data_IF_574669305400
#
_entry.id   IF_574669305400
#
_cell.length_a   1.000
_cell.length_b   1.000
_cell.length_c   1.000
_cell.angle_alpha   90.00
_cell.angle_beta   90.00
_cell.angle_gamma   90.00
#
_symmetry.space_group_name_H-M   'P 1'
#
loop_
_entity.id
_entity.type
_entity.pdbx_description
1 polymer ?
#
# COMPACT_ATOMS: atom_id res chain seq x y z
N UNK A 1 -6.13 -16.15 2.72
CA UNK A 1 -5.95 -16.47 4.20
C UNK A 1 -4.56 -16.01 4.35
N UNK A 2 -3.18 -16.63 3.69
CA UNK A 2 -1.57 -16.65 3.81
C UNK A 2 -1.32 -15.03 4.30
N UNK A 3 -1.86 -14.20 3.28
CA UNK A 3 -1.63 -12.63 3.19
C UNK A 3 -2.48 -11.93 3.88
N UNK A 4 -3.36 -12.28 4.77
CA UNK A 4 -4.60 -11.73 5.68
C UNK A 4 -3.02 -11.56 7.02
N UNK A 5 -3.10 -13.03 7.17
CA UNK A 5 -1.44 -12.98 8.11
C UNK A 5 -0.54 -11.90 8.12
N UNK A 6 0.73 -12.33 7.10
CA UNK A 6 1.64 -11.45 6.69
C UNK A 6 1.48 -9.87 6.82
N UNK A 7 0.12 -9.18 6.49
CA UNK A 7 -0.21 -8.12 6.74
C UNK A 7 -0.09 -7.44 8.64
N UNK A 8 -0.84 -8.60 9.17
CA UNK A 8 -0.80 -8.51 10.37
C UNK A 8 0.44 -9.01 11.61
N UNK A 9 0.83 -9.91 10.99
CA UNK A 9 2.58 -9.54 11.28
C UNK A 9 3.29 -8.44 11.27
N UNK A 10 3.17 -8.04 10.18
CA UNK A 10 4.17 -7.06 9.71
C UNK A 10 3.68 -6.00 10.66
N UNK A 11 2.25 -5.43 10.93
CA UNK A 11 1.97 -4.54 11.45
C UNK A 11 1.47 -4.73 13.22
N UNK A 12 1.94 -5.89 13.50
CA UNK A 12 2.56 -5.80 14.92
C UNK A 12 3.88 -5.94 15.08
N UNK A 13 4.94 -6.03 13.99
CA UNK A 13 5.79 -5.52 14.10
C UNK A 13 6.35 -4.19 14.01
N UNK A 14 6.03 -3.94 13.47
CA UNK A 14 5.58 -2.44 13.26
C UNK A 14 5.46 -1.59 14.93
N UNK A 15 4.01 -2.03 15.19
CA UNK A 15 4.07 -1.52 16.73
C UNK A 15 5.13 -1.70 18.10
N UNK A 16 5.41 -3.21 17.78
CA UNK A 16 6.63 -3.53 18.82
C UNK A 16 7.72 -2.52 18.81
N UNK A 17 8.25 -2.15 17.49
CA UNK A 17 9.31 -1.01 16.97
C UNK A 17 9.03 0.17 17.42
N UNK A 18 7.89 0.51 17.18
CA UNK A 18 7.63 2.08 17.97
C UNK A 18 7.55 1.88 19.30
N UNK A 19 6.62 0.63 19.74
CA UNK A 19 7.01 1.00 21.40
C UNK A 19 8.23 1.21 22.44
N UNK A 20 8.96 0.18 21.25
CA UNK A 20 11.20 0.67 21.81
C UNK A 20 10.94 1.61 21.84
N UNK A 21 10.97 2.11 20.50
CA UNK A 21 10.91 3.88 20.28
C UNK A 21 11.01 4.48 21.43
N UNK A 22 9.86 4.59 21.15
CA UNK A 22 9.25 5.54 22.80
C UNK A 22 9.38 5.11 23.95
N UNK A 23 9.57 3.77 24.08
CA UNK A 23 9.92 3.45 25.46
C UNK A 23 11.87 3.68 26.10
N UNK A 24 12.16 3.82 24.62
CA UNK A 24 13.76 4.09 25.07
C UNK A 24 13.91 5.46 25.01
N UNK A 25 13.06 5.99 24.22
CA UNK A 25 12.80 7.98 24.34
C UNK A 25 12.36 8.48 25.46
N UNK A 26 11.53 7.85 26.27
CA UNK A 26 11.14 8.25 27.58
C UNK A 26 12.00 8.34 28.88
N UNK A 27 12.72 6.95 28.45
CA UNK A 27 14.01 6.49 29.65
C UNK A 27 15.05 7.76 29.61
N UNK A 28 15.13 7.86 27.85
CA UNK A 28 16.04 9.01 27.76
C UNK A 28 15.98 9.78 28.40
N UNK A 29 14.78 10.98 28.51
CA UNK A 29 14.44 11.84 29.38
C UNK A 29 14.33 11.15 30.67
N UNK A 30 14.30 10.27 31.63
CA UNK A 30 13.94 9.94 32.90
C UNK A 30 15.51 9.91 33.23
N UNK A 31 16.10 9.27 32.69
CA UNK A 31 17.68 9.46 33.51
C UNK A 31 18.87 9.42 32.31
N UNK A 32 18.51 11.17 31.92
CA UNK A 32 19.07 12.03 30.81
C UNK A 32 20.29 11.63 30.07
N UNK A 33 19.48 10.33 29.81
CA UNK A 33 20.60 9.42 28.50
C UNK A 33 20.45 10.61 27.36
N UNK A 34 21.38 10.72 26.69
CA UNK A 34 21.45 11.61 25.22
C UNK A 34 21.22 10.96 24.34
N UNK A 35 21.90 9.51 24.27
CA UNK A 35 21.61 8.72 23.22
C UNK A 35 20.39 8.13 22.63
N UNK A 36 19.44 8.22 23.34
CA UNK A 36 17.90 7.58 23.23
C UNK A 36 17.11 8.71 23.05
N UNK A 37 17.52 10.23 23.02
CA UNK A 37 16.42 11.41 22.49
C UNK A 37 16.89 12.21 21.73
N UNK A 38 18.25 11.81 21.09
CA UNK A 38 18.51 12.04 19.98
C UNK A 38 19.59 10.87 18.96
N UNK A 39 19.37 11.06 17.82
CA UNK A 39 19.94 10.33 16.64
C UNK A 39 21.42 10.42 16.94
N UNK A 40 21.58 11.75 16.27
CA UNK A 40 22.94 12.16 15.89
C UNK A 40 22.94 13.65 16.60
N UNK A 41 24.37 13.82 17.06
CA UNK A 41 24.36 15.03 17.87
C UNK A 41 24.23 16.36 17.52
N UNK A 42 23.53 17.27 17.88
CA UNK A 42 23.32 18.65 17.10
C UNK A 42 21.86 18.35 16.27
N UNK A 43 20.97 17.23 16.27
CA UNK A 43 19.77 16.95 15.46
C UNK A 43 18.62 17.13 16.64
N UNK A 44 17.52 18.01 16.65
CA UNK A 44 16.37 18.29 17.74
C UNK A 44 16.13 16.67 18.07
N UNK A 45 16.00 16.88 19.75
CA UNK A 45 15.46 15.64 20.31
C UNK A 45 13.88 15.00 19.99
N UNK A 46 13.99 14.32 20.37
CA UNK A 46 12.10 13.76 20.32
C UNK A 46 11.89 14.08 22.02
N UNK A 47 10.80 15.07 21.97
CA UNK A 47 10.60 15.29 23.15
C UNK A 47 9.43 14.21 23.71
N UNK A 48 9.73 14.11 25.26
CA UNK A 48 9.12 13.46 26.23
C UNK A 48 7.51 13.22 26.00
N UNK A 49 6.57 14.41 25.31
CA UNK A 49 5.23 14.22 25.14
C UNK A 49 5.30 13.31 23.89
N UNK A 50 6.33 13.67 22.58
CA UNK A 50 5.88 13.00 21.57
C UNK A 50 6.35 11.28 21.92
N UNK A 51 7.31 11.25 22.67
CA UNK A 51 7.33 10.23 22.73
C UNK A 51 5.72 8.61 23.56
N UNK A 52 5.75 9.59 24.79
CA UNK A 52 4.25 9.12 25.24
C UNK A 52 3.58 9.21 24.78
N UNK A 53 3.04 9.80 23.65
CA UNK A 53 1.67 9.86 22.25
C UNK A 53 2.18 8.96 21.62
N UNK A 54 3.62 8.44 20.95
CA UNK A 54 3.86 7.20 20.47
C UNK A 54 3.61 6.08 21.19
N UNK A 55 3.90 6.03 22.40
CA UNK A 55 3.82 5.01 23.24
C UNK A 55 1.97 4.43 23.45
N UNK A 56 1.10 5.69 23.39
CA UNK A 56 -0.24 5.02 23.30
C UNK A 56 -0.59 5.21 21.85
N UNK A 57 0.10 5.07 20.86
CA UNK A 57 -0.16 5.01 19.49
C UNK A 57 0.15 3.61 18.98
N UNK A 58 1.04 2.62 19.70
CA UNK A 58 1.86 1.94 19.50
C UNK A 58 0.96 0.67 20.35
N UNK A 59 0.74 0.92 21.29
CA UNK A 59 -0.59 -0.04 21.91
C UNK A 59 -2.09 0.03 21.58
N UNK A 60 -2.34 1.50 20.70
CA UNK A 60 -3.02 1.62 20.12
C UNK A 60 -3.36 0.36 18.64
N UNK A 61 -2.32 0.95 17.93
CA UNK A 61 -2.33 -0.18 17.18
C UNK A 61 -1.89 -1.63 17.00
N UNK A 62 -1.50 -1.84 17.95
CA UNK A 62 -1.60 -3.61 18.62
C UNK A 62 -2.69 -4.19 19.00
N UNK A 63 -3.38 -3.30 19.49
CA UNK A 63 -4.96 -4.32 20.91
C UNK A 63 -5.88 -3.43 19.39
N UNK A 64 -5.57 -3.03 18.44
CA UNK A 64 -6.52 -3.05 17.00
C UNK A 64 -6.45 -4.26 16.32
N UNK A 65 -5.53 -5.00 16.32
CA UNK A 65 -5.39 -6.21 16.29
C UNK A 65 -6.19 -7.47 16.60
N UNK A 66 -6.04 -7.32 18.53
CA UNK A 66 -6.89 -8.31 18.72
C UNK A 66 -8.50 -8.14 19.53
N UNK A 67 -9.52 -9.03 19.66
CA UNK A 67 -10.68 -9.27 19.53
C UNK A 67 -11.07 -8.35 21.24
N UNK A 68 -9.93 -9.05 22.20
CA UNK A 68 -10.01 -8.88 23.60
C UNK A 68 -9.89 -7.07 24.21
N UNK A 69 -9.26 -6.52 23.50
CA UNK A 69 -8.48 -5.33 24.35
C UNK A 69 -9.20 -4.10 23.62
N UNK A 70 -10.47 -4.03 22.86
CA UNK A 70 -11.16 -3.29 22.31
C UNK A 70 -11.41 -1.54 22.80
N UNK A 71 -11.69 -1.56 24.29
CA UNK A 71 -12.43 -0.38 25.11
C UNK A 71 -10.98 0.01 25.26
N UNK A 72 -10.20 -0.94 26.02
CA UNK A 72 -8.55 -0.31 26.61
C UNK A 72 -7.83 0.58 25.33
N UNK A 73 -8.17 -0.14 23.93
CA UNK A 73 -7.38 0.66 22.82
C UNK A 73 -8.11 2.10 22.37
N UNK A 74 -9.39 2.27 23.17
CA UNK A 74 -10.49 3.29 22.73
C UNK A 74 -10.15 4.64 23.72
N UNK A 75 -10.24 4.00 25.16
CA UNK A 75 -9.65 4.91 25.96
C UNK A 75 -8.29 5.53 25.81
N UNK A 76 -7.64 4.52 25.12
CA UNK A 76 -5.66 5.45 24.68
C UNK A 76 -6.01 6.15 23.67
N UNK A 77 -6.74 5.53 22.77
CA UNK A 77 -6.80 7.01 21.81
C UNK A 77 -7.71 7.86 21.95
N UNK A 78 -8.83 8.18 22.76
CA UNK A 78 -9.13 9.26 23.38
C UNK A 78 -7.87 10.14 23.93
N UNK A 79 -7.20 9.63 24.80
CA UNK A 79 -6.52 10.44 25.27
C UNK A 79 -5.27 10.92 24.55
N UNK A 80 -4.68 9.89 23.36
CA UNK A 80 -3.82 10.38 22.88
C UNK A 80 -4.36 11.77 21.75
N UNK A 81 -5.89 11.81 21.35
CA UNK A 81 -6.44 13.08 20.54
C UNK A 81 -6.27 14.16 21.69
N UNK A 82 -6.89 13.82 22.77
CA UNK A 82 -6.46 14.82 23.72
C UNK A 82 -5.53 15.74 23.57
N UNK A 83 -4.03 14.92 24.14
CA UNK A 83 -3.03 15.34 24.32
C UNK A 83 -2.59 15.97 23.11
N UNK A 84 -2.75 15.34 21.94
CA UNK A 84 -2.24 15.77 20.60
C UNK A 84 -3.04 16.96 20.24
N UNK A 85 -4.10 17.37 20.76
CA UNK A 85 -5.24 18.85 20.52
C UNK A 85 -4.86 19.64 21.18
N UNK A 86 -4.66 19.65 22.41
CA UNK A 86 -4.51 20.71 23.54
C UNK A 86 -2.67 20.85 22.85
N UNK A 87 -1.95 20.24 22.50
CA UNK A 87 -0.47 21.16 21.89
C UNK A 87 -0.77 21.29 20.83
N UNK A 88 -1.91 21.36 20.10
CA UNK A 88 -2.02 22.22 18.52
C UNK A 88 -2.80 23.86 19.25
N UNK A 89 -3.72 23.62 20.16
CA UNK A 89 -4.41 24.73 20.77
C UNK A 89 -3.48 25.61 20.97
N UNK A 90 -2.21 24.99 22.30
CA UNK A 90 -1.20 25.94 22.75
C UNK A 90 -0.83 26.84 21.72
N UNK A 91 -0.69 26.01 20.52
CA UNK A 91 0.17 27.18 19.21
C UNK A 91 -0.95 27.74 18.65
N UNK A 92 -1.73 27.58 18.38
CA UNK A 92 -2.83 28.17 17.70
C UNK A 92 -3.09 29.73 18.57
N UNK A 93 -3.43 29.21 19.94
CA UNK A 93 -4.29 30.60 21.21
C UNK A 93 -2.49 30.91 21.40
N UNK A 94 -1.43 30.67 21.42
CA UNK A 94 0.20 31.33 21.87
C UNK A 94 -0.43 31.37 23.67
N UNK A 95 -0.66 30.00 24.16
CA UNK A 95 -0.61 30.27 25.73
C UNK A 95 0.10 28.94 25.99
N UNK A 96 0.60 28.96 27.43
CA UNK A 96 1.08 27.77 27.40
C UNK A 96 0.62 27.11 29.10
N UNK A 97 -0.10 25.67 29.19
CA UNK A 97 -0.45 25.16 30.10
C UNK A 97 0.34 24.40 30.97
N UNK A 98 1.28 24.28 30.68
CA UNK A 98 2.52 23.89 31.50
C UNK A 98 2.79 22.31 31.32
N UNK A 99 1.70 21.55 30.26
CA UNK A 99 1.64 20.05 30.07
C UNK A 99 2.74 19.50 29.41
N UNK A 100 3.96 20.34 29.24
CA UNK A 100 4.83 19.82 28.12
C UNK A 100 6.32 19.92 28.93
N UNK A 101 6.00 20.18 30.19
CA UNK A 101 7.49 20.04 31.62
C UNK A 101 6.68 19.31 32.48
N UNK A 102 4.96 18.92 32.52
CA UNK A 102 4.78 17.97 34.13
C UNK A 102 5.66 16.81 34.21
N UNK A 103 6.34 15.84 33.41
CA UNK A 103 6.99 14.49 33.94
C UNK A 103 8.18 15.25 33.78
N UNK A 104 9.10 15.68 32.62
CA UNK A 104 10.26 15.96 32.87
C UNK A 104 10.60 17.29 32.21
N UNK A 105 11.35 17.91 32.88
CA UNK A 105 11.71 19.35 32.15
C UNK A 105 12.68 19.50 31.48
N UNK A 106 12.52 20.04 30.56
CA UNK A 106 13.89 20.75 29.32
C UNK A 106 14.77 21.49 29.20
N UNK A 107 15.76 20.86 29.92
CA UNK A 107 17.21 21.84 30.67
C UNK A 107 17.25 22.44 29.24
N UNK A 108 17.63 21.38 28.15
CA UNK A 108 17.97 21.73 27.63
C UNK A 108 17.37 22.89 26.15
N UNK A 109 16.05 22.57 25.98
CA UNK A 109 15.16 23.38 25.20
C UNK A 109 15.37 25.18 26.05
N UNK A 110 15.71 25.16 27.55
CA UNK A 110 15.36 26.10 28.59
C UNK A 110 16.96 26.72 27.80
N UNK A 111 18.13 25.96 27.65
CA UNK A 111 19.30 26.83 28.05
C UNK A 111 20.01 27.18 26.30
N UNK A 112 18.86 26.53 25.41
CA UNK A 112 19.00 26.90 23.60
C UNK A 112 18.04 28.24 23.41
N UNK A 113 17.02 28.73 24.42
CA UNK A 113 16.07 29.86 24.68
C UNK A 113 15.46 29.32 23.98
N UNK A 114 15.03 27.88 23.08
CA UNK A 114 13.79 27.63 22.82
C UNK A 114 12.21 28.10 22.99
N UNK A 115 11.11 29.14 22.83
CA UNK A 115 10.13 29.39 23.06
C UNK A 115 9.25 28.91 23.93
N UNK A 116 9.54 27.09 23.41
CA UNK A 116 7.92 26.62 23.83
C UNK A 116 8.86 25.02 23.93
N UNK A 117 9.87 25.17 25.26
CA UNK A 117 10.30 23.66 26.31
C UNK A 117 9.73 22.84 26.12
N UNK A 118 10.39 21.65 25.75
CA UNK A 118 9.14 20.21 25.99
C UNK A 118 8.34 20.06 25.18
N UNK A 119 7.82 21.23 24.26
CA UNK A 119 6.65 20.96 23.46
C UNK A 119 6.69 20.40 22.01
N UNK A 120 6.16 19.35 22.04
CA UNK A 120 6.12 18.33 20.37
C UNK A 120 5.96 19.25 19.38
N UNK A 121 6.68 19.34 18.14
CA UNK A 121 6.15 20.14 16.96
C UNK A 121 4.73 20.36 16.84
N UNK A 122 4.57 21.43 15.76
CA UNK A 122 2.77 21.61 15.30
C UNK A 122 2.96 20.06 14.42
N UNK A 123 3.48 20.08 13.55
CA UNK A 123 3.27 18.99 12.23
C UNK A 123 3.16 17.53 13.55
N UNK A 124 3.64 17.18 14.44
CA UNK A 124 3.82 16.25 15.29
C UNK A 124 2.44 15.72 15.70
N UNK A 125 2.08 16.74 16.51
CA UNK A 125 0.55 17.30 17.40
C UNK A 125 -0.10 17.10 16.21
N UNK A 126 -0.10 17.42 14.70
CA UNK A 126 -1.57 17.55 13.25
C UNK A 126 -1.24 15.80 13.38
N UNK A 127 -0.07 15.11 13.19
CA UNK A 127 0.51 13.52 12.60
C UNK A 127 -0.50 12.68 13.59
N UNK A 128 -0.29 13.28 14.95
CA UNK A 128 -1.06 12.51 16.01
C UNK A 128 -2.75 12.48 15.67
N UNK A 129 -3.08 13.89 15.92
CA UNK A 129 -4.37 14.36 15.49
C UNK A 129 -4.94 13.38 13.95
N UNK A 130 -4.24 13.26 13.39
CA UNK A 130 -4.47 12.62 12.39
C UNK A 130 -4.73 11.23 12.04
N UNK A 131 -3.62 10.43 12.92
CA UNK A 131 -3.67 8.96 13.13
C UNK A 131 -4.54 8.70 14.39
N UNK A 132 -4.90 9.33 14.86
CA UNK A 132 -6.51 9.38 15.96
C UNK A 132 -7.31 9.17 15.17
N UNK A 133 -8.02 9.87 14.70
CA UNK A 133 -9.05 10.05 13.99
C UNK A 133 -9.23 9.04 12.79
N UNK A 134 -8.21 8.63 12.03
CA UNK A 134 -7.87 7.52 11.22
C UNK A 134 -8.39 6.07 11.65
N UNK A 135 -7.56 6.12 13.21
CA UNK A 135 -8.01 4.82 13.82
C UNK A 135 -9.69 4.91 14.30
N UNK A 136 -10.45 5.63 14.88
CA UNK A 136 -11.46 5.97 15.09
C UNK A 136 -12.11 5.20 13.42
N UNK A 137 -12.17 6.18 12.76
CA UNK A 137 -12.54 6.39 11.17
C UNK A 137 -12.72 4.36 10.79
N UNK A 138 -11.57 3.86 10.86
CA UNK A 138 -11.54 2.69 10.62
C UNK A 138 -12.20 1.79 11.49
N UNK A 139 -12.62 1.82 12.54
CA UNK A 139 -13.97 0.51 13.20
C UNK A 139 -15.38 1.16 12.59
N UNK A 140 -15.74 2.03 12.13
CA UNK A 140 -16.50 1.84 11.33
C UNK A 140 -17.71 1.49 10.60
N UNK A 141 -18.78 0.72 10.48
CA UNK A 141 -18.67 -0.17 9.22
C UNK A 141 -18.93 0.78 7.81
N UNK A 142 -18.74 1.57 8.15
CA UNK A 142 -19.15 2.67 6.84
C UNK A 142 -18.02 2.85 5.64
N UNK A 143 -17.88 2.34 4.59
CA UNK A 143 -16.92 1.98 3.43
C UNK A 143 -16.70 3.98 3.19
N UNK A 144 -17.24 5.12 3.67
CA UNK A 144 -16.91 5.73 3.35
C UNK A 144 -16.24 6.60 4.54
N UNK A 145 -16.35 6.39 6.35
CA UNK A 145 -15.60 6.56 6.91
C UNK A 145 -14.03 6.05 6.44
N UNK A 146 -14.00 4.51 6.28
CA UNK A 146 -12.84 3.72 5.93
C UNK A 146 -11.92 4.30 4.96
N UNK A 147 -12.77 5.29 4.05
CA UNK A 147 -12.26 5.66 2.77
C UNK A 147 -11.40 7.30 3.63
N UNK A 148 -12.42 7.98 4.12
CA UNK A 148 -11.52 9.33 4.88
C UNK A 148 -10.37 8.78 5.78
N UNK A 149 -10.43 7.36 6.62
CA UNK A 149 -9.69 6.96 7.59
C UNK A 149 -8.47 6.83 6.66
N UNK A 150 -8.36 6.06 5.37
CA UNK A 150 -6.96 5.89 4.34
C UNK A 150 -6.39 7.21 4.06
N UNK A 151 -7.28 8.59 3.85
CA UNK A 151 -6.65 9.89 3.63
C UNK A 151 -5.85 10.31 4.70
N UNK A 152 -6.69 10.40 5.56
CA UNK A 152 -5.58 10.77 7.06
C UNK A 152 -4.19 10.29 7.06
N UNK A 153 -4.52 8.65 7.23
CA UNK A 153 -3.04 7.63 7.34
C UNK A 153 -1.88 8.24 6.39
N UNK A 154 -2.50 8.03 5.18
CA UNK A 154 -1.74 8.95 4.04
C UNK A 154 -0.99 10.35 4.18
N UNK A 155 -1.84 11.36 4.39
CA UNK A 155 -1.34 12.28 4.68
C UNK A 155 -0.12 12.03 5.67
N UNK A 156 -0.57 11.69 6.86
CA UNK A 156 0.40 11.44 7.80
C UNK A 156 2.16 10.85 7.27
N UNK A 157 1.55 9.74 6.34
CA UNK A 157 2.90 9.16 5.34
C UNK A 157 3.47 10.40 4.79
N UNK A 158 2.88 11.21 4.04
CA UNK A 158 3.42 12.48 3.32
C UNK A 158 3.91 13.48 3.77
N UNK A 159 3.36 13.83 4.68
CA UNK A 159 3.83 14.60 6.00
C UNK A 159 5.27 14.36 6.52
N UNK A 160 5.14 12.99 7.21
CA UNK A 160 6.44 12.17 7.44
C UNK A 160 7.63 11.74 6.62
N UNK A 161 7.47 11.86 5.51
CA UNK A 161 8.31 11.73 4.13
C UNK A 161 8.68 12.97 4.21
N UNK A 162 8.08 14.23 4.06
CA UNK A 162 8.65 15.77 3.25
C UNK A 162 9.58 15.85 5.07
N UNK A 163 9.05 15.59 6.10
CA UNK A 163 10.24 15.62 7.24
C UNK A 163 11.67 14.89 7.16
N UNK A 164 11.32 13.38 6.56
CA UNK A 164 12.44 13.03 6.00
C UNK A 164 13.34 13.11 5.29
N UNK A 165 12.87 13.60 4.25
CA UNK A 165 13.70 14.59 3.15
C UNK A 165 14.39 15.67 3.32
N UNK A 166 13.80 16.77 4.65
CA UNK A 166 14.67 17.95 5.03
C UNK A 166 15.60 17.01 5.99
N UNK A 167 15.73 16.51 6.18
CA UNK A 167 16.91 15.27 6.85
C UNK A 167 17.91 15.00 5.74
N UNK A 168 17.53 14.05 5.27
CA UNK A 168 18.00 13.68 3.71
C UNK A 168 19.27 14.87 3.26
N UNK A 169 18.05 15.27 3.09
CA UNK A 169 19.09 17.02 2.35
C UNK A 169 20.07 17.98 3.13
N UNK A 170 19.83 17.54 4.37
CA UNK A 170 20.65 18.15 5.47
C UNK A 170 20.44 19.86 5.26
N UNK A 171 18.95 20.26 5.55
CA UNK A 171 18.44 21.19 5.60
C UNK A 171 18.68 21.62 7.17
N UNK A 172 19.34 23.35 7.60
CA UNK A 172 19.30 23.57 9.06
C UNK A 172 18.06 24.32 9.71
N UNK A 173 18.34 23.86 10.77
CA UNK A 173 16.80 23.59 11.65
C UNK A 173 16.19 24.77 11.35
N UNK A 174 17.02 26.27 11.37
CA UNK A 174 16.58 27.77 11.24
C UNK A 174 15.93 28.18 10.01
N UNK A 175 16.60 27.16 8.83
CA UNK A 175 15.76 27.46 7.23
C UNK A 175 14.45 26.35 6.99
N UNK A 176 14.37 25.37 8.04
CA UNK A 176 12.80 24.73 8.02
C UNK A 176 11.84 25.62 8.53
N UNK A 177 10.39 25.62 7.81
CA UNK A 177 9.17 26.41 8.49
C UNK A 177 9.17 26.12 9.66
N UNK A 178 8.57 26.63 10.36
CA UNK A 178 8.18 26.93 12.08
C UNK A 178 7.38 25.77 12.64
N UNK A 179 6.68 24.77 11.30
CA UNK A 179 5.21 23.69 11.38
C UNK A 179 6.73 22.37 11.37
N UNK A 180 7.87 22.06 10.64
CA UNK A 180 8.52 21.22 11.11
C UNK A 180 9.91 21.10 11.50
N UNK A 181 10.25 22.97 12.24
CA UNK A 181 11.50 22.73 12.49
C UNK A 181 12.13 22.13 13.71
N UNK A 182 11.43 21.67 14.77
CA UNK A 182 11.05 20.65 16.00
C UNK A 182 11.71 19.41 16.28
N UNK A 183 10.87 19.10 14.99
CA UNK A 183 10.93 17.66 14.60
C UNK A 183 12.03 16.85 14.68
N UNK A 184 11.98 15.88 15.38
CA UNK A 184 13.38 14.80 15.63
C UNK A 184 13.37 13.56 14.11
N UNK A 185 14.66 13.47 13.95
CA UNK A 185 14.50 12.58 12.70
C UNK A 185 13.45 10.87 12.99
N UNK A 186 13.91 10.38 13.73
CA UNK A 186 13.45 9.35 14.42
C UNK A 186 11.56 9.59 14.60
N UNK A 187 10.98 11.08 15.12
CA UNK A 187 9.86 10.84 15.15
C UNK A 187 9.15 10.94 13.79
N UNK A 188 9.75 11.79 12.60
CA UNK A 188 9.63 11.21 11.18
C UNK A 188 9.32 9.77 10.71
N UNK A 189 10.44 9.06 10.76
CA UNK A 189 10.80 7.42 10.62
C UNK A 189 9.54 6.86 11.43
N UNK A 190 9.30 7.21 12.68
CA UNK A 190 8.19 6.74 13.43
C UNK A 190 6.59 6.72 13.27
N UNK A 191 6.76 8.11 12.29
CA UNK A 191 5.04 8.39 11.93
C UNK A 191 5.34 8.04 10.51
N UNK A 192 5.96 7.31 9.42
CA UNK A 192 5.89 6.93 8.81
C UNK A 192 5.76 5.65 8.36
N UNK A 193 6.61 4.85 9.63
CA UNK A 193 6.37 3.62 9.98
C UNK A 193 4.30 3.26 10.45
N UNK A 194 4.04 4.04 11.19
CA UNK A 194 2.78 4.13 11.91
C UNK A 194 1.47 4.53 10.77
N UNK A 195 1.86 5.52 9.96
CA UNK A 195 1.25 5.70 8.63
C UNK A 195 0.89 4.21 8.07
N UNK A 196 1.91 3.67 7.59
CA UNK A 196 1.84 2.88 7.07
C UNK A 196 1.55 1.26 7.47
N UNK A 197 1.36 1.56 8.47
CA UNK A 197 0.90 0.31 9.41
C UNK A 197 -0.81 0.22 9.49
N UNK A 198 -1.16 1.42 9.64
CA UNK A 198 -2.30 1.79 9.98
C UNK A 198 -3.24 1.60 8.50
N UNK A 199 -2.48 2.44 7.66
CA UNK A 199 -2.98 2.62 6.01
C UNK A 199 -2.80 0.83 5.83
N UNK A 200 -2.22 0.02 5.77
CA UNK A 200 -1.84 -1.29 5.78
C UNK A 200 -3.36 -2.75 6.47
N UNK A 201 -4.02 -1.81 7.27
CA UNK A 201 -5.12 -2.44 8.50
C UNK A 201 -6.37 -2.15 7.42
N UNK A 202 -6.85 -0.98 6.58
CA UNK A 202 -7.47 -0.92 5.60
C UNK A 202 -6.71 -0.73 3.84
N UNK A 203 -6.40 -1.59 3.39
CA UNK A 203 -5.67 -2.15 2.32
C UNK A 203 -6.37 -1.66 1.22
N UNK A 204 -7.91 -2.04 1.18
CA UNK A 204 -9.09 -2.17 0.20
C UNK A 204 -9.45 -0.65 0.04
N UNK A 205 -8.94 0.14 0.50
CA UNK A 205 -9.94 1.56 0.59
C UNK A 205 -8.08 2.37 0.44
N UNK A 206 -8.89 3.91 -0.49
CA UNK A 206 -7.68 4.74 -1.11
C UNK A 206 -6.94 4.73 -1.76
N UNK A 207 -5.51 5.19 -1.50
CA UNK A 207 -4.64 4.85 -1.98
C UNK A 207 -3.47 3.60 -2.04
N UNK A 208 -3.89 2.94 -0.82
CA UNK A 208 -3.56 1.40 -0.38
C UNK A 208 -3.78 0.71 -1.33
N UNK A 209 -5.29 0.79 -1.76
CA UNK A 209 -5.13 -0.31 -2.73
C UNK A 209 -4.70 -0.51 -3.94
N UNK A 210 -3.82 1.03 -4.30
CA UNK A 210 -3.07 0.83 -5.56
C UNK A 210 -2.09 0.17 -5.20
N UNK A 211 -1.14 0.17 -3.57
CA UNK A 211 -0.13 -0.59 -3.64
C UNK A 211 -0.25 -2.23 -3.63
N UNK A 212 -1.59 -2.58 -3.08
CA UNK A 212 -1.86 -3.74 -2.29
C UNK A 212 -2.21 -4.67 -3.16
N UNK A 213 -3.33 -4.11 -4.24
CA UNK A 213 -3.53 -4.98 -5.41
C UNK A 213 -2.95 -6.05 -5.84
N UNK A 214 -3.58 -7.25 -6.57
CA UNK A 214 -2.74 -7.80 -7.89
C UNK A 214 -3.54 -7.38 -8.84
N UNK A 215 -3.42 -6.59 -9.51
CA UNK A 215 -4.30 -6.02 -10.63
C UNK A 215 -2.65 -5.33 -11.37
N UNK A 216 -3.03 -5.66 -12.63
CA UNK A 216 -1.51 -5.64 -13.39
C UNK A 216 -1.28 -3.76 -13.10
N UNK A 217 -2.21 -2.68 -13.31
CA UNK A 217 -2.02 -1.26 -12.64
C UNK A 217 -1.39 -0.90 -11.69
N UNK A 218 -1.60 -1.88 -10.80
CA UNK A 218 -0.97 -2.29 -8.91
C UNK A 218 0.13 -2.56 -8.98
N UNK A 219 0.65 -3.48 -9.60
CA UNK A 219 2.23 -3.86 -10.32
C UNK A 219 2.81 -2.65 -10.80
N UNK A 220 2.45 -2.22 -11.86
CA UNK A 220 3.05 -1.53 -12.70
C UNK A 220 3.60 0.10 -11.62
N UNK A 221 2.44 0.47 -11.00
CA UNK A 221 2.22 1.42 -9.97
C UNK A 221 3.81 1.56 -8.84
N UNK A 222 4.08 0.32 -8.21
CA UNK A 222 4.65 -0.12 -7.08
C UNK A 222 6.22 0.01 -8.05
N UNK A 223 6.47 -0.24 -9.22
CA UNK A 223 7.65 -0.59 -9.77
C UNK A 223 7.89 1.39 -10.03
N UNK A 224 6.96 1.70 -10.40
CA UNK A 224 6.91 3.16 -11.33
C UNK A 224 6.85 4.39 -10.07
N UNK A 225 6.19 4.11 -9.32
CA UNK A 225 6.76 4.72 -8.30
C UNK A 225 7.71 4.63 -7.48
N UNK A 226 8.53 3.94 -6.91
CA UNK A 226 10.20 3.54 -6.67
C UNK A 226 10.85 4.06 -7.52
N UNK A 227 11.25 4.11 -8.40
CA UNK A 227 11.95 4.26 -9.43
C UNK A 227 11.89 5.80 -9.94
N UNK A 228 10.67 6.89 -9.43
CA UNK A 228 10.44 8.25 -9.58
C UNK A 228 10.78 8.66 -8.23
N UNK A 229 10.50 7.99 -7.66
CA UNK A 229 10.63 8.50 -5.75
C UNK A 229 12.24 8.28 -5.55
N UNK A 230 13.13 7.85 -5.95
CA UNK A 230 14.57 7.37 -5.93
C UNK A 230 15.33 8.75 -6.75
N UNK A 231 14.78 8.28 -8.14
CA UNK A 231 15.30 9.12 -9.35
C UNK A 231 15.41 10.61 -8.89
N UNK A 232 13.98 10.99 -8.21
CA UNK A 232 13.98 12.32 -7.67
C UNK A 232 14.57 13.14 -6.64
N UNK A 233 14.31 11.98 -5.71
CA UNK A 233 15.18 12.17 -4.15
C UNK A 233 17.19 13.06 -4.85
N UNK A 234 17.44 11.66 -5.16
CA UNK A 234 18.53 11.42 -5.77
C UNK A 234 19.13 13.23 -6.68
N UNK A 235 18.67 13.42 -8.11
CA UNK A 235 18.62 14.39 -8.11
C UNK A 235 18.33 15.52 -7.78
N UNK A 236 17.51 15.83 -6.98
CA UNK A 236 17.60 16.74 -5.88
C UNK A 236 18.20 17.26 -4.90
N UNK A 237 18.89 15.84 -4.58
CA UNK A 237 20.17 15.79 -3.94
C UNK A 237 21.45 16.99 -4.43
N UNK A 238 21.46 15.98 -5.78
CA UNK A 238 22.79 16.40 -6.54
C UNK A 238 22.89 18.10 -7.53
N UNK A 239 21.52 18.53 -7.41
CA UNK A 239 21.21 19.89 -7.62
C UNK A 239 21.27 20.73 -6.46
N UNK A 240 21.04 20.55 -5.27
CA UNK A 240 20.93 20.98 -4.07
C UNK A 240 22.66 21.29 -3.71
N UNK A 241 23.45 19.76 -3.92
CA UNK A 241 25.13 20.07 -3.67
C UNK A 241 25.70 20.91 -4.20
N UNK A 242 25.33 20.82 -5.89
CA UNK A 242 25.87 21.70 -6.71
C UNK A 242 25.44 23.30 -6.01
N UNK A 243 24.50 23.48 -5.82
CA UNK A 243 23.74 24.84 -5.65
C UNK A 243 24.44 25.22 -4.10
N UNK A 244 25.17 24.25 -3.30
CA UNK A 244 25.94 24.85 -2.36
C UNK A 244 27.42 25.60 -2.36
N UNK A 245 27.43 24.54 -3.44
CA UNK A 245 29.38 24.61 -4.17
C UNK A 245 29.38 25.76 -4.63
N UNK A 246 28.33 26.34 -4.87
CA UNK A 246 28.29 28.13 -5.63
C UNK A 246 28.11 27.81 -7.05
N UNK A 247 28.05 26.68 -7.93
CA UNK A 247 27.80 26.17 -9.58
C UNK A 247 26.73 27.12 -9.63
N UNK A 248 25.78 27.19 -9.23
CA UNK A 248 24.06 27.70 -9.66
C UNK A 248 23.91 28.33 -8.81
N UNK A 249 22.93 30.01 -9.52
CA UNK A 249 22.04 30.65 -8.52
C UNK A 249 20.91 29.69 -7.62
N UNK A 250 20.44 30.42 -6.93
CA UNK A 250 19.27 29.61 -6.26
C UNK A 250 17.83 29.41 -7.46
N UNK A 251 17.46 30.44 -7.75
CA UNK A 251 16.47 30.63 -9.13
C UNK A 251 16.91 29.41 -10.15
N UNK A 252 18.04 29.44 -10.41
CA UNK A 252 18.64 28.93 -11.52
C UNK A 252 18.09 27.16 -11.33
N UNK A 253 18.38 26.61 -9.82
CA UNK A 253 18.30 25.63 -9.11
C UNK A 253 16.72 25.25 -9.19
N UNK A 254 15.64 25.78 -8.99
CA UNK A 254 14.83 25.70 -8.92
C UNK A 254 14.06 25.20 -10.84
N UNK A 255 14.79 26.60 -11.22
CA UNK A 255 14.22 25.84 -12.98
C UNK A 255 14.95 24.42 -12.82
N UNK A 256 16.12 24.02 -12.65
CA UNK A 256 16.97 23.11 -13.13
C UNK A 256 15.68 21.93 -12.26
N UNK A 257 15.24 21.80 -11.25
CA UNK A 257 14.39 20.98 -10.33
C UNK A 257 13.58 20.75 -11.58
N UNK A 258 12.42 21.93 -11.61
CA UNK A 258 11.46 21.84 -12.43
C UNK A 258 11.84 20.94 -14.03
N UNK A 259 12.44 21.13 -14.57
CA UNK A 259 13.10 21.00 -16.11
C UNK A 259 13.10 19.24 -16.03
N UNK A 260 14.01 18.71 -15.05
CA UNK A 260 14.16 17.25 -14.72
C UNK A 260 13.34 16.55 -14.05
N UNK A 261 12.55 17.22 -13.32
CA UNK A 261 10.92 16.60 -12.96
C UNK A 261 10.23 16.68 -14.04
N UNK A 262 10.27 17.06 -15.05
CA UNK A 262 9.01 17.20 -16.53
C UNK A 262 9.71 16.10 -16.86
N UNK A 263 11.30 15.72 -17.19
CA UNK A 263 12.29 14.67 -18.18
C UNK A 263 11.48 13.16 -17.69
N UNK A 264 11.38 13.71 -15.97
CA UNK A 264 11.32 12.21 -15.22
C UNK A 264 9.89 11.81 -15.51
N UNK A 265 9.48 13.07 -15.17
CA UNK A 265 7.92 12.09 -15.52
C UNK A 265 7.57 11.68 -16.68
N UNK A 266 8.62 12.17 -18.12
CA UNK A 266 8.39 12.09 -19.10
C UNK A 266 8.47 10.74 -19.65
N UNK A 267 10.01 10.42 -19.36
CA UNK A 267 10.21 8.91 -18.90
C UNK A 267 9.72 8.11 -18.21
N UNK A 268 8.89 8.58 -17.71
CA UNK A 268 8.15 7.61 -16.83
C UNK A 268 6.91 7.27 -17.59
N UNK A 269 6.46 7.96 -17.95
CA UNK A 269 4.86 7.97 -18.99
C UNK A 269 5.02 6.97 -20.53
N UNK A 270 6.50 7.18 -20.55
CA UNK A 270 6.98 6.51 -22.20
C UNK A 270 7.20 4.93 -21.76
N UNK A 271 7.31 4.40 -20.03
CA UNK A 271 7.47 2.96 -19.56
C UNK A 271 6.16 2.59 -19.66
N UNK A 272 5.56 3.29 -18.69
CA UNK A 272 4.08 3.41 -18.68
C UNK A 272 3.57 2.95 -20.04
N UNK A 273 3.46 3.99 -21.22
CA UNK A 273 2.63 3.51 -21.91
C UNK A 273 2.99 2.42 -23.08
N UNK A 274 4.45 2.02 -22.89
CA UNK A 274 4.40 0.42 -23.78
C UNK A 274 4.43 -0.28 -22.76
N UNK A 275 3.90 -0.36 -21.04
CA UNK A 275 3.66 -1.30 -20.68
C UNK A 275 2.15 -1.92 -20.81
N UNK A 276 1.41 -0.46 -20.94
CA UNK A 276 -0.05 -0.52 -21.28
C UNK A 276 -0.36 -0.86 -23.08
N UNK A 277 0.35 -0.69 -23.53
CA UNK A 277 0.16 -1.26 -25.25
C UNK A 277 0.45 -2.60 -25.38
N UNK A 278 1.92 -2.91 -24.37
CA UNK A 278 1.95 -4.81 -24.68
C UNK A 278 0.47 -5.13 -24.46
N UNK A 279 -0.08 -5.37 -23.36
CA UNK A 279 -1.02 -5.83 -22.22
C UNK A 279 -2.01 -5.50 -23.11
N UNK A 280 -2.53 -4.38 -24.07
CA UNK A 280 -3.51 -4.36 -24.79
C UNK A 280 -3.87 -5.19 -26.09
N UNK A 281 -2.34 -5.10 -26.27
CA UNK A 281 -2.04 -5.44 -28.08
C UNK A 281 -1.94 -7.57 -27.84
N UNK A 282 -1.87 -8.06 -26.43
CA UNK A 282 -1.56 -9.10 -25.82
C UNK A 282 -3.41 -9.60 -25.46
N UNK A 283 -3.82 -8.93 -25.06
CA UNK A 283 -5.31 -9.21 -24.85
C UNK A 283 -6.15 -8.80 -26.27
N UNK A 284 -5.62 -8.19 -27.37
CA UNK A 284 -6.61 -8.53 -28.45
C UNK A 284 -5.93 -9.02 -29.12
N UNK A 285 -5.01 -10.22 -29.32
CA UNK A 285 -5.21 -10.99 -29.99
C UNK A 285 -5.81 -12.59 -29.96
N UNK A 286 -5.75 -12.55 -28.33
CA UNK A 286 -6.54 -13.54 -27.57
C UNK A 286 -8.03 -13.53 -27.68
N UNK A 287 -8.65 -12.21 -27.64
CA UNK A 287 -9.84 -12.03 -28.58
C UNK A 287 -9.78 -12.27 -29.39
N UNK A 288 -9.28 -11.65 -30.75
CA UNK A 288 -9.49 -11.97 -32.48
C UNK A 288 -8.86 -13.49 -32.53
N UNK A 289 -8.22 -14.68 -31.48
CA UNK A 289 -8.35 -15.95 -31.74
C UNK A 289 -9.67 -16.80 -31.33
N UNK A 290 -9.85 -15.85 -30.19
CA UNK A 290 -11.24 -16.96 -30.03
C UNK A 290 -12.74 -16.51 -30.64
N UNK A 291 -12.65 -14.89 -31.64
CA UNK A 291 -13.72 -14.56 -32.43
C UNK A 291 -13.42 -15.35 -33.70
N UNK A 292 -12.07 -15.96 -34.05
CA UNK A 292 -11.50 -16.48 -35.55
C UNK A 292 -12.14 -18.13 -35.14
N UNK A 293 -11.81 -18.38 -33.89
CA UNK A 293 -12.08 -19.95 -33.67
C UNK A 293 -14.13 -19.82 -33.32
N UNK A 294 -14.89 -19.28 -32.89
CA UNK A 294 -16.18 -19.13 -33.06
C UNK A 294 -17.00 -18.90 -35.22
N UNK A 295 -15.77 -18.09 -35.70
CA UNK A 295 -16.37 -17.81 -37.15
C UNK A 295 -15.78 -19.34 -37.64
N UNK A 296 -15.00 -19.68 -37.78
CA UNK A 296 -14.49 -21.31 -38.35
C UNK A 296 -15.66 -22.35 -37.94
N UNK A 297 -16.35 -21.90 -36.55
CA UNK A 297 -17.39 -23.44 -36.13
C UNK A 297 -18.55 -22.94 -36.27
N UNK A 298 -18.71 -21.59 -36.65
CA UNK A 298 -20.06 -21.17 -37.42
C UNK A 298 -20.45 -21.50 -38.99
N UNK A 299 -19.35 -21.18 -39.85
CA UNK A 299 -18.74 -21.35 -41.40
C UNK A 299 -19.07 -22.86 -41.40
N UNK A 300 -18.67 -24.04 -40.59
CA UNK A 300 -18.66 -25.21 -41.04
C UNK A 300 -20.11 -25.58 -41.33
N UNK A 301 -20.26 -26.57 -42.16
CA UNK A 301 -21.33 -26.66 -43.12
C UNK A 301 -22.18 -28.02 -41.86
N UNK A 302 -21.39 -28.38 -41.15
CA UNK A 302 -22.35 -29.50 -40.07
C UNK A 302 -22.09 -29.06 -39.06
N UNK A 303 -23.42 -30.00 -38.76
CA UNK A 303 -23.29 -29.34 -36.85
C UNK A 303 -22.22 -29.61 -36.08
N UNK A 304 -21.60 -28.68 -34.95
CA UNK A 304 -20.39 -29.31 -34.31
C UNK A 304 -20.75 -28.98 -32.94
N UNK A 305 -20.08 -30.11 -31.94
CA UNK A 305 -20.26 -29.81 -30.55
C UNK A 305 -18.35 -29.92 -30.29
N UNK A 306 -18.02 -29.03 -29.45
CA UNK A 306 -16.54 -29.38 -28.34
C UNK A 306 -17.06 -29.94 -27.40
N UNK A 307 -16.35 -31.30 -26.51
CA UNK A 307 -16.51 -31.63 -24.94
C UNK A 307 -14.82 -31.65 -24.82
N UNK A 308 -15.19 -31.68 -23.04
CA UNK A 308 -13.89 -32.03 -22.68
C UNK A 308 -13.39 -33.17 -22.04
N UNK A 309 -12.50 -33.47 -21.91
CA UNK A 309 -12.39 -35.24 -21.14
C UNK A 309 -13.65 -35.68 -20.04
N UNK A 310 -14.28 -34.81 -19.60
CA UNK A 310 -15.30 -35.33 -18.78
C UNK A 310 -16.79 -35.69 -19.28
N UNK A 311 -16.96 -34.78 -21.14
CA UNK A 311 -17.65 -34.98 -21.61
C UNK A 311 -18.66 -33.85 -21.93
N UNK A 312 -18.41 -32.56 -21.25
CA UNK A 312 -19.27 -31.56 -20.85
C UNK A 312 -18.71 -31.03 -22.11
N UNK A 313 -19.80 -30.22 -23.08
CA UNK A 313 -19.83 -29.38 -23.92
C UNK A 313 -19.19 -27.76 -23.56
N UNK A 314 -18.34 -27.86 -24.25
CA UNK A 314 -17.40 -26.26 -24.10
C UNK A 314 -18.20 -25.46 -24.92
N UNK A 315 -18.40 -25.81 -26.31
CA UNK A 315 -18.64 -25.06 -27.49
C UNK A 315 -19.54 -25.99 -28.09
N UNK A 316 -19.93 -25.50 -29.52
CA UNK A 316 -21.12 -25.39 -30.54
C UNK A 316 -21.27 -24.80 -31.28
N UNK A 317 -21.44 -24.78 -32.64
CA UNK A 317 -21.73 -23.71 -33.95
C UNK A 317 -23.28 -23.76 -33.75
N UNK A 318 -23.60 -22.68 -34.61
CA UNK A 318 -24.99 -22.25 -34.44
C UNK A 318 -25.91 -22.94 -35.18
N UNK A 319 -25.66 -23.81 -36.11
CA UNK A 319 -26.08 -25.19 -36.69
C UNK A 319 -26.86 -26.39 -36.26
N UNK A 320 -26.18 -26.42 -34.94
CA UNK A 320 -26.99 -26.97 -33.60
C UNK A 320 -28.04 -26.61 -33.33
N UNK A 321 -28.76 -25.61 -33.32
CA UNK A 321 -29.82 -24.84 -32.88
C UNK A 321 -30.64 -25.21 -33.86
N UNK A 322 -30.39 -25.82 -35.14
CA UNK A 322 -31.58 -25.84 -36.08
C UNK A 322 -31.77 -27.32 -36.60
N UNK A 323 -30.82 -28.04 -35.90
CA UNK A 323 -30.85 -29.35 -35.76
C UNK A 323 -31.75 -30.21 -34.75
N UNK A 324 -30.90 -30.04 -33.04
CA UNK A 324 -31.05 -29.71 -31.43
C UNK A 324 -32.42 -29.22 -31.16
N UNK A 325 -32.68 -27.88 -31.47
CA UNK A 325 -33.39 -26.72 -30.76
C UNK A 325 -32.97 -26.12 -29.77
N UNK A 326 -31.54 -26.73 -29.23
CA UNK A 326 -30.88 -25.81 -28.09
C UNK A 326 -30.04 -24.58 -28.54
N UNK A 327 -29.87 -23.28 -28.01
CA UNK A 327 -28.91 -22.24 -27.88
C UNK A 327 -27.65 -22.80 -27.39
N UNK A 328 -26.82 -22.20 -27.89
CA UNK A 328 -25.62 -22.20 -27.61
C UNK A 328 -25.08 -21.99 -26.35
N UNK A 329 -25.69 -21.07 -25.56
CA UNK A 329 -25.96 -20.31 -23.94
C UNK A 329 -26.39 -21.76 -23.18
N UNK A 330 -27.82 -22.85 -24.05
CA UNK A 330 -28.50 -23.56 -23.27
C UNK A 330 -27.27 -25.08 -22.85
N UNK A 331 -26.97 -25.19 -24.18
CA UNK A 331 -25.57 -26.06 -24.06
C UNK A 331 -24.63 -25.91 -23.52
N UNK A 332 -23.99 -24.85 -23.30
CA UNK A 332 -22.06 -24.51 -22.68
C UNK A 332 -22.79 -25.53 -20.82
N UNK A 333 -21.39 -26.22 -21.04
CA UNK A 333 -21.57 -26.28 -19.21
C UNK A 333 -22.56 -27.90 -19.37
N UNK A 334 -23.30 -28.08 -20.28
CA UNK A 334 -24.11 -29.51 -19.54
C UNK A 334 -23.30 -30.71 -20.47
N UNK A 335 -23.81 -31.93 -20.39
CA UNK A 335 -23.38 -33.13 -20.52
C UNK A 335 -23.11 -33.67 -21.74
N UNK A 336 -22.77 -33.76 -22.70
CA UNK A 336 -22.89 -34.53 -24.38
C UNK A 336 -23.87 -35.09 -23.92
N UNK A 337 -24.14 -35.81 -23.30
CA UNK A 337 -24.93 -36.87 -22.61
C UNK A 337 -26.87 -36.98 -23.19
N UNK A 338 -26.81 -35.34 -22.38
CA UNK A 338 -28.00 -34.70 -22.54
C UNK A 338 -28.38 -34.86 -23.72
N UNK A 339 -28.02 -34.41 -24.92
CA UNK A 339 -28.31 -34.68 -26.14
C UNK A 339 -28.51 -35.99 -26.90
N UNK A 340 -28.65 -37.16 -25.81
CA UNK A 340 -28.81 -38.55 -26.24
C UNK A 340 -30.00 -38.83 -25.73
N UNK A 341 -31.13 -39.64 -25.98
CA UNK A 341 -32.27 -40.59 -25.83
C UNK A 341 -31.93 -41.43 -24.68
N UNK A 342 -32.63 -41.23 -23.36
CA UNK A 342 -32.24 -41.84 -21.88
C UNK A 342 -31.96 -43.30 -22.02
N UNK A 343 -32.19 -44.01 -22.98
CA UNK A 343 -32.49 -45.36 -23.03
C UNK A 343 -31.05 -46.09 -23.46
N UNK A 344 -30.14 -44.92 -24.17
CA UNK A 344 -28.73 -44.96 -24.86
C UNK A 344 -27.77 -44.08 -24.04
N UNK A 345 -28.00 -43.83 -22.92
CA UNK A 345 -27.03 -43.00 -21.72
C UNK A 345 -25.99 -43.73 -21.17
N UNK A 346 -26.24 -44.87 -20.72
CA UNK A 346 -25.33 -46.37 -20.17
C UNK A 346 -24.62 -46.61 -20.86
N UNK A 347 -25.06 -46.89 -22.26
CA UNK A 347 -23.71 -47.58 -23.00
C UNK A 347 -23.19 -46.12 -23.57
N UNK A 348 -23.31 -45.32 -23.74
CA UNK A 348 -22.79 -43.55 -24.62
C UNK A 348 -21.62 -43.66 -23.44
N UNK A 349 -22.20 -43.44 -22.50
CA UNK A 349 -20.82 -43.10 -20.82
C UNK A 349 -20.10 -44.03 -20.80
N UNK A 350 -19.86 -45.61 -21.11
CA UNK A 350 -19.19 -46.60 -21.55
C UNK A 350 -18.52 -46.02 -22.91
N UNK A 351 -19.10 -46.14 -24.18
CA UNK A 351 -18.30 -45.17 -25.08
C UNK A 351 -17.35 -44.38 -24.85
N UNK A 352 -17.49 -43.20 -24.35
CA UNK A 352 -17.17 -42.16 -23.52
C UNK A 352 -15.90 -42.67 -23.00
N UNK A 353 -16.23 -43.41 -21.89
CA UNK A 353 -15.03 -43.77 -21.02
C UNK A 353 -13.95 -45.18 -22.16
N UNK A 354 -14.60 -45.73 -22.62
CA UNK A 354 -13.39 -46.55 -23.39
C UNK A 354 -12.30 -45.54 -24.68
N UNK A 355 -13.15 -44.31 -25.09
CA UNK A 355 -12.25 -43.34 -26.06
C UNK A 355 -11.52 -43.01 -25.32
N UNK A 356 -11.78 -42.29 -24.28
CA UNK A 356 -11.06 -41.89 -23.50
C UNK A 356 -9.65 -42.15 -22.77
N UNK A 357 -10.04 -43.18 -22.77
CA UNK A 357 -9.07 -44.38 -22.42
C UNK A 357 -7.68 -44.40 -23.31
N UNK A 358 -8.52 -44.52 -24.66
CA UNK A 358 -7.65 -45.02 -25.80
C UNK A 358 -7.24 -43.81 -26.20
N UNK A 359 -7.58 -42.62 -26.23
CA UNK A 359 -6.75 -41.54 -26.52
C UNK A 359 -5.84 -41.55 -25.21
N UNK A 360 -6.14 -41.39 -24.23
CA UNK A 360 -4.60 -41.43 -23.01
C UNK A 360 -3.66 -42.33 -22.82
N UNK A 361 -3.66 -43.88 -23.57
CA UNK A 361 -3.23 -44.63 -24.05
C UNK A 361 -2.06 -44.24 -25.34
N UNK A 362 -2.27 -43.53 -26.34
CA UNK A 362 -1.78 -42.90 -27.43
C UNK A 362 -0.91 -41.60 -27.06
N UNK A 363 -1.43 -40.92 -26.09
CA UNK A 363 -0.75 -39.79 -25.50
C UNK A 363 0.31 -40.39 -24.68
N UNK A 364 0.24 -41.79 -24.09
CA UNK A 364 1.58 -41.94 -22.92
C UNK A 364 2.64 -42.70 -23.77
N UNK A 365 2.42 -43.20 -25.14
CA UNK A 365 3.39 -44.34 -26.05
C UNK A 365 3.88 -42.97 -26.97
N UNK A 366 3.33 -41.35 -26.85
CA UNK A 366 4.00 -40.76 -27.69
C UNK A 366 5.15 -40.03 -26.83
N UNK A 367 4.73 -39.88 -25.81
CA UNK A 367 5.82 -39.12 -24.73
C UNK A 367 6.83 -40.07 -24.45
N UNK A 368 6.44 -41.54 -24.11
CA UNK A 368 7.34 -42.44 -23.92
C UNK A 368 8.56 -42.27 -25.29
N UNK A 369 8.18 -41.68 -26.30
CA UNK A 369 9.06 -42.45 -27.73
C UNK A 369 10.01 -40.65 -27.91
N UNK A 370 9.46 -39.43 -27.76
CA UNK A 370 9.89 -38.16 -27.49
C UNK A 370 11.03 -38.15 -26.32
N UNK A 371 11.25 -38.80 -25.05
CA UNK A 371 12.14 -38.85 -23.94
C UNK A 371 13.32 -40.05 -24.94
N UNK A 372 13.08 -40.92 -25.51
CA UNK A 372 13.89 -41.21 -26.26
C UNK A 372 14.80 -40.76 -27.46
N UNK A 373 14.31 -39.63 -27.92
CA UNK A 373 15.11 -39.06 -28.70
C UNK A 373 16.14 -37.69 -27.92
#
# INVERSE_FOLDING_TARGET
>A
MVKLNLYQKFIRYIAIILWAISLFAMLGWLFHIEIFTQVYLGLPTMKFNTAFCFFLLACVIFCTQGRHCFKISEVLNILLLILATVTLVQYIGHFDLGIDQLVVQDERGIATGNPTPGRMSMATSLCFIFMSISLVLIRSNSDKAKKVAAYFSVSVILLSFFAITAFIYNIPTFDKIRFISSMAIHTAISFFMAGLAVSLIIPRFGMTELFTSKRIGSFMIRRLFFQLLVATLLLSYIILYCFRKGYFAADFSIAMVAVVLIFATLILLLIVSRGINRIDTEKRAAEEELHVIHMYLNATPNPLIVVNKQGIIELSNSLMVDIFGYSEEELKGRAITSLIPERFHSVHKQHLERYFEHINSIEQQEKNTRVLR
#
